data_IF_282417934210
#
_entry.id   IF_282417934210
#
_cell.length_a   1.000
_cell.length_b   1.000
_cell.length_c   1.000
_cell.angle_alpha   90.00
_cell.angle_beta   90.00
_cell.angle_gamma   90.00
#
_symmetry.space_group_name_H-M   'P 1'
#
loop_
_entity.id
_entity.type
_entity.pdbx_description
1 polymer ?
#
# COMPACT_ATOMS: atom_id res chain seq x y z
N UNK A 1 3.44 -17.91 -8.94
CA UNK A 1 4.43 -19.13 -8.41
C UNK A 1 4.37 -17.93 -7.52
N UNK A 2 4.09 -18.65 -6.12
CA UNK A 2 3.69 -17.11 -4.71
C UNK A 2 5.49 -16.95 -4.38
N UNK A 3 5.95 -15.97 -4.69
CA UNK A 3 5.24 -14.52 -3.63
C UNK A 3 5.62 -14.83 -1.89
N UNK A 4 6.54 -15.69 -1.96
CA UNK A 4 7.14 -15.68 -0.56
C UNK A 4 8.30 -14.86 -0.19
N UNK A 5 8.66 -14.06 -1.09
CA UNK A 5 10.34 -13.50 -0.85
C UNK A 5 9.67 -11.82 -0.42
N UNK A 6 8.54 -11.22 -1.22
CA UNK A 6 7.98 -9.99 -0.94
C UNK A 6 6.97 -9.42 0.74
N UNK A 7 7.50 -8.84 1.13
CA UNK A 7 6.57 -8.52 2.31
C UNK A 7 4.84 -8.19 1.85
N UNK A 8 4.11 -8.59 2.91
CA UNK A 8 2.55 -8.51 2.50
C UNK A 8 2.37 -7.20 3.00
N UNK A 9 1.16 -6.54 2.05
CA UNK A 9 0.95 -5.15 2.41
C UNK A 9 -1.11 -5.23 1.92
N UNK A 10 -1.81 -6.67 2.12
CA UNK A 10 -2.92 -6.84 2.00
C UNK A 10 -3.65 -5.59 2.49
N UNK A 11 -3.78 -5.63 3.66
CA UNK A 11 -4.61 -5.08 4.50
C UNK A 11 -4.77 -3.26 4.20
N UNK A 12 -2.91 -2.71 3.81
CA UNK A 12 -2.96 -1.30 3.75
C UNK A 12 -3.56 -1.37 2.19
N UNK A 13 -3.47 -2.56 1.20
CA UNK A 13 -3.99 -2.34 -0.40
C UNK A 13 -6.02 -1.96 0.40
N UNK A 14 -6.10 -2.95 1.04
CA UNK A 14 -7.86 -3.16 1.15
C UNK A 14 -8.36 -1.48 1.69
N UNK A 15 -7.39 -0.71 3.23
CA UNK A 15 -7.88 0.33 3.21
C UNK A 15 -7.56 1.57 2.05
N UNK A 16 -6.52 1.53 0.89
CA UNK A 16 -6.50 2.18 -0.08
C UNK A 16 -7.87 2.15 -0.94
N UNK A 17 -8.33 0.94 -0.96
CA UNK A 17 -9.35 0.39 -2.24
C UNK A 17 -10.52 1.54 -1.31
N UNK A 18 -10.54 1.06 -0.32
CA UNK A 18 -11.92 1.43 0.66
C UNK A 18 -11.79 3.31 0.32
N UNK A 19 -10.94 4.10 0.55
CA UNK A 19 -10.79 5.60 0.41
C UNK A 19 -10.69 5.69 -1.23
N UNK A 20 -10.10 4.75 -2.25
CA UNK A 20 -10.48 5.24 -3.63
C UNK A 20 -11.47 4.83 -4.23
N UNK A 21 -12.46 4.01 -3.82
CA UNK A 21 -13.91 3.71 -4.28
C UNK A 21 -14.81 4.49 -3.27
N UNK A 22 -14.64 5.29 -2.17
CA UNK A 22 -15.27 5.99 -1.49
C UNK A 22 -16.34 5.15 -0.74
N UNK A 23 -16.04 3.70 -0.23
CA UNK A 23 -16.82 2.65 0.26
C UNK A 23 -16.60 3.50 2.13
N UNK A 24 -15.94 3.86 2.67
CA UNK A 24 -15.98 4.51 3.86
C UNK A 24 -16.67 5.70 3.86
N UNK A 25 -16.97 6.48 2.84
CA UNK A 25 -17.93 7.71 3.23
C UNK A 25 -16.87 9.31 3.12
N UNK A 26 -17.84 10.32 2.76
CA UNK A 26 -16.94 11.92 2.73
C UNK A 26 -16.76 12.14 4.12
N UNK A 27 -17.62 11.64 5.26
CA UNK A 27 -17.55 12.21 6.62
C UNK A 27 -16.06 11.37 7.36
N UNK A 28 -16.12 10.06 6.97
CA UNK A 28 -14.54 9.40 7.25
C UNK A 28 -13.62 9.62 6.95
N UNK A 29 -13.22 10.12 5.30
CA UNK A 29 -12.29 10.83 4.86
C UNK A 29 -12.28 12.49 5.28
N UNK A 30 -13.01 13.15 5.66
CA UNK A 30 -13.27 14.63 6.53
C UNK A 30 -12.84 14.08 7.52
N UNK A 31 -12.75 13.02 8.34
CA UNK A 31 -12.41 12.65 9.81
C UNK A 31 -10.92 12.53 9.48
N UNK A 32 -10.29 11.95 8.78
CA UNK A 32 -8.81 11.81 8.38
C UNK A 32 -7.97 13.17 8.12
N UNK A 33 -9.22 13.88 7.37
CA UNK A 33 -8.09 15.62 6.94
C UNK A 33 -8.34 16.03 8.06
N UNK A 34 -9.23 16.05 9.04
CA UNK A 34 -9.26 16.52 10.53
C UNK A 34 -8.21 16.46 11.38
N UNK A 35 -7.26 15.07 11.84
CA UNK A 35 -7.07 14.48 12.62
C UNK A 35 -5.16 14.88 12.41
N UNK A 36 -4.80 15.97 12.69
CA UNK A 36 -3.29 16.31 12.37
C UNK A 36 -2.12 15.74 12.56
N UNK A 37 -2.26 14.32 13.85
CA UNK A 37 -1.49 13.57 14.04
C UNK A 37 -1.82 12.66 12.04
N UNK A 38 -2.70 12.26 11.65
CA UNK A 38 -2.65 10.90 10.62
C UNK A 38 -3.18 11.57 9.53
N UNK A 39 -2.92 12.92 9.66
CA UNK A 39 -3.36 13.78 7.94
C UNK A 39 -2.36 13.34 7.04
N UNK A 40 -1.05 13.04 7.77
CA UNK A 40 0.63 13.33 6.84
C UNK A 40 0.32 11.90 6.13
N UNK A 41 0.36 10.84 7.40
CA UNK A 41 0.09 9.72 6.89
C UNK A 41 -0.88 8.89 5.41
N UNK A 42 -2.47 9.60 6.06
CA UNK A 42 -3.10 9.97 5.10
C UNK A 42 -2.98 10.57 3.36
N UNK A 43 -2.65 11.86 3.58
CA UNK A 43 -2.10 11.96 2.14
C UNK A 43 -0.94 11.39 1.46
N UNK A 44 -0.27 11.43 2.48
CA UNK A 44 1.48 10.10 1.79
C UNK A 44 0.64 9.21 1.00
N UNK A 45 -0.56 8.27 1.90
CA UNK A 45 -0.94 7.22 1.08
C UNK A 45 -1.75 7.14 -0.32
N UNK A 46 -2.49 8.90 -0.06
CA UNK A 46 -3.04 9.06 -1.57
C UNK A 46 -1.93 9.49 -2.45
N UNK A 47 -0.87 9.56 -2.25
CA UNK A 47 0.12 9.93 -2.99
C UNK A 47 0.60 8.44 -3.65
N UNK A 48 0.39 7.62 -3.19
CA UNK A 48 0.86 6.44 -3.92
C UNK A 48 -0.95 5.92 -4.64
N UNK A 49 -1.47 6.69 -5.15
CA UNK A 49 -3.15 6.34 -5.75
C UNK A 49 -2.13 5.49 -7.17
N UNK A 50 -1.80 6.45 -7.89
CA UNK A 50 -1.03 5.99 -8.85
C UNK A 50 -0.28 4.39 -8.85
N UNK A 51 0.38 4.10 -8.17
CA UNK A 51 0.93 3.16 -8.07
C UNK A 51 -0.19 1.85 -7.61
N UNK A 52 -1.16 2.14 -7.11
CA UNK A 52 -2.81 1.09 -6.65
C UNK A 52 -3.13 0.97 -7.70
N UNK A 53 -3.64 2.35 -8.58
CA UNK A 53 -4.69 2.11 -9.73
C UNK A 53 -4.03 1.17 -10.80
N UNK A 54 -2.47 0.97 -10.65
CA UNK A 54 -1.76 0.25 -11.68
C UNK A 54 -2.14 -1.37 -11.23
N UNK A 55 -1.90 -1.84 -10.28
CA UNK A 55 -2.20 -2.89 -9.60
C UNK A 55 -3.93 -3.68 -10.13
N UNK A 56 -4.54 -2.63 -9.24
CA UNK A 56 -6.22 -2.77 -9.91
C UNK A 56 -6.47 -2.77 -10.99
N UNK A 57 -5.98 -1.92 -12.05
CA UNK A 57 -6.08 -2.24 -13.33
C UNK A 57 -5.81 -3.64 -14.13
N UNK A 58 -4.99 -4.70 -13.61
CA UNK A 58 -4.54 -6.10 -13.46
C UNK A 58 -5.47 -7.14 -13.77
N UNK A 59 -6.86 -6.91 -12.74
CA UNK A 59 -7.69 -7.58 -12.86
C UNK A 59 -9.34 -7.03 -13.83
N UNK A 60 -8.74 -5.89 -14.60
CA UNK A 60 -10.22 -6.12 -15.57
C UNK A 60 -9.80 -6.17 -16.72
N UNK A 61 -10.00 -7.53 -16.81
CA UNK A 61 -10.02 -7.80 -18.55
C UNK A 61 -10.53 -6.45 -19.68
N UNK A 62 -10.05 -6.40 -20.17
CA UNK A 62 -10.54 -4.94 -21.16
C UNK A 62 -11.53 -5.53 -22.28
N UNK A 63 -12.56 -6.05 -21.69
CA UNK A 63 -13.84 -6.35 -22.65
C UNK A 63 -14.75 -4.65 -22.82
N UNK A 64 -14.45 -4.79 -24.43
CA UNK A 64 -14.78 -4.04 -25.42
C UNK A 64 -13.52 -2.63 -25.63
N UNK A 65 -13.91 -1.95 -26.54
CA UNK A 65 -13.96 -2.37 -27.84
C UNK A 65 -12.65 -2.22 -29.19
N UNK A 66 -13.63 -2.88 -29.94
CA UNK A 66 -12.86 -2.71 -31.51
C UNK A 66 -12.94 -1.93 -32.01
N UNK A 67 -12.45 -0.66 -32.25
CA UNK A 67 -12.62 0.48 -33.26
C UNK A 67 -11.26 1.48 -32.97
N UNK A 68 -9.71 1.22 -34.00
CA UNK A 68 -9.17 2.04 -34.38
C UNK A 68 -8.31 2.62 -33.52
N UNK A 69 -6.52 2.54 -34.39
CA UNK A 69 -6.03 4.16 -34.34
C UNK A 69 -4.67 3.04 -33.27
N UNK A 70 -3.68 2.61 -34.24
CA UNK A 70 -2.77 2.46 -33.34
C UNK A 70 -2.19 3.72 -32.57
N UNK A 71 -2.18 3.21 -31.42
CA UNK A 71 -1.21 3.26 -30.19
C UNK A 71 -0.67 2.51 -29.64
N UNK A 72 0.82 2.71 -29.69
CA UNK A 72 2.29 1.70 -29.01
C UNK A 72 1.58 1.62 -28.21
N UNK A 73 1.44 0.31 -27.81
CA UNK A 73 0.85 -0.63 -26.40
C UNK A 73 2.20 -1.05 -25.85
N UNK A 74 2.66 0.12 -25.12
CA UNK A 74 3.85 -0.29 -24.12
C UNK A 74 3.58 -1.54 -23.15
N UNK A 75 4.29 -2.43 -23.37
CA UNK A 75 4.38 -3.60 -22.51
C UNK A 75 3.93 -2.99 -21.23
N UNK A 76 2.79 -3.72 -20.94
CA UNK A 76 2.31 -3.88 -19.26
C UNK A 76 3.21 -4.13 -18.57
N UNK A 77 4.11 -3.41 -17.53
CA UNK A 77 4.39 -4.39 -16.48
C UNK A 77 4.55 -5.82 -15.78
N UNK A 78 5.44 -6.29 -15.42
CA UNK A 78 4.94 -7.68 -14.47
C UNK A 78 4.33 -7.32 -13.73
N UNK A 79 3.09 -8.15 -13.02
CA UNK A 79 2.41 -8.04 -11.65
C UNK A 79 3.55 -7.71 -10.71
N UNK A 80 4.13 -8.31 -10.40
CA UNK A 80 5.41 -8.34 -9.61
C UNK A 80 6.27 -7.09 -9.05
N UNK A 81 6.07 -6.20 -10.29
CA UNK A 81 7.44 -4.87 -10.50
C UNK A 81 5.97 -4.33 -10.11
N UNK A 82 4.86 -4.23 -10.18
CA UNK A 82 3.87 -3.02 -9.83
C UNK A 82 3.51 -3.34 -8.45
N UNK A 83 3.09 -4.86 -7.78
CA UNK A 83 3.69 -4.74 -6.26
C UNK A 83 4.24 -4.17 -5.65
N UNK A 84 5.81 -4.36 -6.37
CA UNK A 84 7.01 -3.68 -6.38
C UNK A 84 7.27 -2.15 -5.92
N UNK A 85 6.89 -1.98 -7.14
CA UNK A 85 6.59 -0.07 -6.76
C UNK A 85 5.29 -0.12 -5.62
N UNK A 86 4.10 -0.52 -5.58
CA UNK A 86 3.08 -0.42 -4.84
C UNK A 86 3.98 -0.24 -3.10
N UNK A 87 4.26 -1.08 -3.16
CA UNK A 87 5.05 -1.53 -1.57
C UNK A 87 5.77 -0.74 -0.95
N UNK A 88 6.52 -0.24 -2.21
CA UNK A 88 8.02 1.06 -1.71
C UNK A 88 7.47 1.94 -1.81
N UNK A 89 6.31 2.66 -2.59
CA UNK A 89 5.44 3.71 -1.91
C UNK A 89 4.80 3.76 -0.86
N UNK A 90 4.02 2.61 -0.63
CA UNK A 90 3.11 2.58 0.86
C UNK A 90 4.28 2.39 2.48
N UNK A 91 5.36 1.84 1.83
CA UNK A 91 6.00 1.67 2.86
C UNK A 91 7.12 2.82 2.93
N UNK A 92 7.27 3.25 2.41
CA UNK A 92 8.00 4.63 1.99
C UNK A 92 7.03 5.76 3.10
N UNK A 93 5.91 5.82 2.82
CA UNK A 93 5.38 6.91 3.79
C UNK A 93 4.45 6.31 4.89
N UNK A 94 4.51 5.18 5.20
CA UNK A 94 4.18 4.95 6.45
C UNK A 94 4.84 3.95 7.45
N UNK A 95 5.99 3.19 7.02
CA UNK A 95 7.05 2.66 7.76
C UNK A 95 8.45 2.36 7.28
N UNK A 96 8.74 4.02 6.57
CA UNK A 96 10.15 4.04 6.11
C UNK A 96 11.07 3.31 6.84
N UNK A 97 11.47 3.18 8.28
CA UNK A 97 12.14 2.31 9.03
C UNK A 97 12.77 1.44 8.71
N UNK A 98 11.46 0.58 8.45
CA UNK A 98 11.30 -0.83 8.11
C UNK A 98 11.88 -1.31 7.04
N UNK A 99 11.15 -0.19 6.07
CA UNK A 99 11.45 -0.67 4.65
C UNK A 99 12.91 -0.49 4.30
N UNK A 100 13.66 0.43 5.09
CA UNK A 100 15.12 0.42 4.93
C UNK A 100 15.70 -0.70 5.58
N UNK A 101 15.51 -1.39 6.44
CA UNK A 101 16.00 -2.25 7.16
C UNK A 101 15.63 -4.33 6.46
N UNK A 102 14.47 -3.80 5.50
CA UNK A 102 14.05 -4.93 4.62
C UNK A 102 15.02 -4.99 3.82
N UNK A 103 15.12 -3.41 3.30
CA UNK A 103 16.01 -3.09 1.87
C UNK A 103 17.15 -3.55 1.75
N UNK A 104 17.80 -2.86 3.24
CA UNK A 104 19.35 -3.40 3.26
C UNK A 104 19.40 -4.66 3.25
N UNK A 105 18.75 -5.94 4.27
CA UNK A 105 18.96 -7.62 4.09
C UNK A 105 18.54 -7.50 2.54
N UNK A 106 18.12 -6.98 1.80
CA UNK A 106 17.77 -7.82 0.17
C UNK A 106 19.01 -7.38 -0.65
N UNK A 107 19.89 -5.74 -0.20
CA UNK A 107 20.94 -5.62 -0.85
C UNK A 107 22.06 -6.59 -0.48
N UNK A 108 21.98 -6.98 0.88
CA UNK A 108 23.18 -7.85 1.79
C UNK A 108 22.85 -9.71 0.58
N UNK A 109 21.73 -10.06 0.40
CA UNK A 109 21.65 -10.84 -0.22
C UNK A 109 21.66 -11.30 -1.93
N UNK A 110 21.44 -9.95 -2.37
CA UNK A 110 22.09 -9.65 -3.93
C UNK A 110 23.48 -9.59 -3.65
N UNK A 111 23.96 -9.19 -2.93
CA UNK A 111 25.79 -8.96 -3.20
C UNK A 111 26.42 -10.86 -3.09
N UNK A 112 25.24 -11.67 -2.50
CA UNK A 112 25.80 -13.20 -2.30
C UNK A 112 26.55 -12.85 -0.61
N UNK A 113 25.98 -11.87 0.12
CA UNK A 113 26.80 -11.58 1.60
C UNK A 113 26.28 -12.04 3.01
N UNK A 114 24.54 -12.56 2.08
CA UNK A 114 23.90 -13.42 3.47
C UNK A 114 22.67 -13.96 2.82
N UNK A 115 22.01 -15.29 3.56
CA UNK A 115 21.38 -16.24 3.00
C UNK A 115 19.86 -15.44 3.20
N UNK A 116 19.01 -15.67 2.09
CA UNK A 116 17.55 -14.93 2.09
C UNK A 116 16.79 -15.13 3.54
N UNK A 117 17.00 -16.06 4.03
CA UNK A 117 16.31 -16.63 5.66
C UNK A 117 16.67 -15.50 6.72
N UNK A 118 17.57 -15.14 6.44
CA UNK A 118 17.41 -13.69 7.52
C UNK A 118 16.90 -12.47 7.42
N UNK A 119 16.45 -12.36 5.72
CA UNK A 119 15.30 -11.50 5.67
C UNK A 119 14.12 -11.79 6.18
N UNK A 120 14.15 -12.61 6.34
CA UNK A 120 12.50 -13.18 7.28
C UNK A 120 12.11 -12.14 8.57
N UNK A 121 13.03 -11.66 9.43
CA UNK A 121 12.48 -10.40 10.66
C UNK A 121 12.52 -9.45 9.97
N UNK A 122 13.11 -8.74 9.37
CA UNK A 122 13.37 -7.79 8.77
C UNK A 122 11.94 -7.79 7.97
N UNK A 123 11.90 -8.41 6.93
CA UNK A 123 10.48 -8.53 6.17
C UNK A 123 8.99 -8.59 7.09
N UNK A 124 8.86 -9.28 8.35
CA UNK A 124 7.60 -9.82 9.17
C UNK A 124 7.51 -8.23 9.90
N UNK A 125 8.97 -7.75 10.47
CA UNK A 125 8.37 -6.15 10.53
C UNK A 125 7.94 -5.00 9.97
N UNK A 126 8.42 -5.24 9.00
CA UNK A 126 7.78 -3.88 8.18
C UNK A 126 5.89 -4.58 7.35
N UNK A 127 5.95 -5.87 7.14
CA UNK A 127 4.12 -6.16 7.67
C UNK A 127 3.83 -5.81 8.64
N UNK A 128 4.22 -5.65 10.19
CA UNK A 128 3.76 -5.33 10.80
C UNK A 128 3.29 -3.98 11.17
N UNK A 129 4.42 -3.07 10.64
CA UNK A 129 4.46 -2.10 10.96
C UNK A 129 3.17 -1.18 9.95
N UNK A 130 2.74 -2.02 8.70
CA UNK A 130 2.02 -1.22 7.87
C UNK A 130 1.09 -1.98 8.18
N UNK A 131 0.57 -3.29 8.98
CA UNK A 131 -0.71 -3.29 9.48
C UNK A 131 -1.04 -2.52 10.54
N UNK A 132 0.13 -2.21 11.14
CA UNK A 132 -0.23 -1.27 12.84
C UNK A 132 -0.74 0.29 11.90
N UNK A 133 -0.20 1.20 11.34
CA UNK A 133 -0.49 1.98 10.46
C UNK A 133 -1.63 2.25 9.62
N UNK A 134 -2.27 0.98 9.42
CA UNK A 134 -3.49 0.41 8.29
C UNK A 134 -4.25 0.56 9.40
N UNK A 135 -4.16 -0.09 10.82
CA UNK A 135 -5.18 0.17 12.01
C UNK A 135 -5.50 1.49 12.46
N UNK A 136 -4.32 2.27 12.79
CA UNK A 136 -4.47 3.59 12.81
C UNK A 136 -5.38 4.68 12.15
N UNK A 137 -4.92 4.75 10.65
CA UNK A 137 -5.72 5.02 9.78
C UNK A 137 -7.36 4.91 9.71
N UNK A 138 -7.51 3.33 9.74
CA UNK A 138 -9.04 2.98 9.67
C UNK A 138 -9.59 3.36 11.40
N UNK A 139 -9.05 3.50 12.53
CA UNK A 139 -9.28 3.89 13.63
C UNK A 139 -9.84 5.53 13.46
N UNK A 140 -8.82 6.43 12.96
CA UNK A 140 -9.33 7.43 13.15
C UNK A 140 -10.63 7.93 11.67
N UNK A 141 -10.57 7.16 10.96
CA UNK A 141 -11.44 7.56 9.66
C UNK A 141 -12.50 7.02 10.31
N UNK A 142 -12.94 6.38 11.16
CA UNK A 142 -13.95 5.88 12.16
C UNK A 142 -14.56 6.43 13.34
N UNK A 143 -14.10 7.43 13.94
CA UNK A 143 -14.20 7.82 15.70
C UNK A 143 -15.71 7.23 15.64
N UNK A 144 -17.01 7.31 15.26
CA UNK A 144 -17.90 6.93 15.98
C UNK A 144 -17.91 5.12 15.82
N UNK A 145 -17.19 4.34 15.40
CA UNK A 145 -17.24 3.25 15.77
C UNK A 145 -15.97 2.89 16.95
N UNK A 146 -14.28 3.61 16.81
CA UNK A 146 -13.71 3.22 17.93
C UNK A 146 -13.64 4.22 18.80
N UNK A 147 -14.33 5.08 18.53
CA UNK A 147 -14.49 6.14 19.94
C UNK A 147 -16.09 6.72 19.96
N UNK A 148 -16.97 5.85 20.53
CA UNK A 148 -18.68 5.95 19.91
C UNK A 148 -18.33 7.09 21.62
N UNK A 149 -18.13 7.49 22.57
CA UNK A 149 -18.15 8.23 23.46
C UNK A 149 -17.11 9.80 23.08
N UNK A 150 -16.24 9.51 22.39
CA UNK A 150 -15.37 10.81 22.38
C UNK A 150 -16.13 12.12 22.52
N UNK A 151 -16.40 12.78 22.83
CA UNK A 151 -16.79 13.95 22.87
C UNK A 151 -16.27 14.80 22.08
N UNK A 152 -16.48 15.78 21.04
CA UNK A 152 -15.80 16.70 20.88
C UNK A 152 -15.90 18.21 21.42
#
# INVERSE_FOLDING_TARGET
>A
MNDASMPQCTSTMHLHEMLLDGTLGEREDRALMSDRRLYRKYRGLRSCDKAFDAILNMNTPTIKSAASSNTDATPSKPSQVQYAEYLDCVSGVLCEKSLHEWGRCVELVQQQQQDSIHCERPKRMLERCLRGETEKLLKASQPQVFRPNGSI
#
